data_IF_590899677596
#
_entry.id   IF_590899677596
#
_cell.length_a   1.000
_cell.length_b   1.000
_cell.length_c   1.000
_cell.angle_alpha   90.00
_cell.angle_beta   90.00
_cell.angle_gamma   90.00
#
_symmetry.space_group_name_H-M   'P 1'
#
loop_
_entity.id
_entity.type
_entity.pdbx_description
1 polymer ?
#
# COMPACT_ATOMS: atom_id res chain seq x y z
N UNK A 1 -38.49 28.24 0.97
CA UNK A 1 -38.32 26.91 1.44
C UNK A 1 -37.96 26.08 1.20
N UNK A 2 -37.20 26.31 -0.14
CA UNK A 2 -36.71 25.75 -0.96
C UNK A 2 -34.87 24.75 -1.18
N UNK A 3 -34.67 25.54 -0.35
CA UNK A 3 -33.04 25.50 -0.51
C UNK A 3 -32.62 24.52 0.81
N UNK A 4 -33.46 24.25 2.07
CA UNK A 4 -33.50 23.13 2.77
C UNK A 4 -32.70 21.69 2.55
N UNK A 5 -33.69 21.21 1.20
CA UNK A 5 -32.90 19.40 1.06
C UNK A 5 -31.66 19.71 0.09
N UNK A 6 -31.73 20.45 -0.85
CA UNK A 6 -29.95 20.64 -1.54
C UNK A 6 -29.01 20.95 -0.35
N UNK A 7 -29.06 21.67 0.25
CA UNK A 7 -27.88 21.56 1.46
C UNK A 7 -28.14 20.68 2.04
N UNK A 8 -29.07 19.84 3.17
CA UNK A 8 -29.22 18.64 2.84
C UNK A 8 -28.15 17.34 2.35
N UNK A 9 -29.04 17.22 1.35
CA UNK A 9 -28.48 16.15 0.63
C UNK A 9 -26.75 16.40 0.02
N UNK A 10 -26.18 18.10 -0.37
CA UNK A 10 -24.95 18.22 -0.21
C UNK A 10 -24.10 18.04 0.79
N UNK A 11 -24.71 17.79 2.32
CA UNK A 11 -23.87 18.20 3.64
C UNK A 11 -23.72 16.74 3.81
N UNK A 12 -24.90 15.71 3.19
CA UNK A 12 -24.97 13.67 3.14
C UNK A 12 -23.85 13.66 2.15
N UNK A 13 -23.68 13.71 1.18
CA UNK A 13 -22.61 14.09 0.49
C UNK A 13 -21.05 13.85 0.78
N UNK A 14 -21.06 15.21 1.59
CA UNK A 14 -19.64 15.35 2.00
C UNK A 14 -19.13 14.56 3.19
N UNK A 15 -20.02 14.11 3.98
CA UNK A 15 -20.19 13.03 5.12
C UNK A 15 -19.77 11.86 4.69
N UNK A 16 -19.95 11.64 3.60
CA UNK A 16 -19.56 9.98 3.11
C UNK A 16 -18.38 10.38 2.71
N UNK A 17 -18.05 11.31 2.19
CA UNK A 17 -16.22 11.37 2.13
C UNK A 17 -15.47 11.49 2.84
N UNK A 18 -15.95 11.26 4.01
CA UNK A 18 -15.07 11.02 5.68
C UNK A 18 -15.01 10.10 5.89
N UNK A 19 -15.90 8.97 5.20
CA UNK A 19 -16.30 7.24 5.66
C UNK A 19 -14.20 6.58 5.63
N UNK A 20 -13.64 6.25 6.34
CA UNK A 20 -12.42 5.90 6.68
C UNK A 20 -12.77 4.26 5.69
N UNK A 21 -12.58 4.64 4.67
CA UNK A 21 -12.41 3.57 3.47
C UNK A 21 -11.36 2.51 4.65
N UNK A 22 -12.01 1.31 4.72
CA UNK A 22 -11.53 0.60 5.03
C UNK A 22 -10.68 -0.35 3.97
N UNK A 23 -8.93 0.22 4.01
CA UNK A 23 -7.94 0.49 3.08
C UNK A 23 -8.12 -0.66 2.30
N UNK A 24 -8.82 -0.79 0.86
CA UNK A 24 -9.29 -1.66 0.25
C UNK A 24 -7.87 -1.63 -0.90
N UNK A 25 -8.09 -3.12 -1.19
CA UNK A 25 -6.82 -3.67 -2.20
C UNK A 25 -6.91 -2.87 -3.51
N UNK A 26 -8.73 -3.02 -3.89
CA UNK A 26 -8.87 -2.16 -5.07
C UNK A 26 -8.06 -0.23 -5.07
N UNK A 27 -9.06 0.21 -4.03
CA UNK A 27 -8.16 1.88 -3.57
C UNK A 27 -6.89 1.80 -3.44
N UNK A 28 -6.13 0.96 -2.56
CA UNK A 28 -4.60 1.40 -2.15
C UNK A 28 -3.83 0.90 -4.19
N UNK A 29 -4.30 0.04 -4.46
CA UNK A 29 -3.64 -0.42 -6.01
C UNK A 29 -4.43 0.92 -7.20
N UNK A 30 -5.16 1.66 -6.92
CA UNK A 30 -5.35 2.78 -8.06
C UNK A 30 -4.46 4.25 -7.39
N UNK A 31 -4.28 3.96 -6.08
CA UNK A 31 -3.25 5.32 -5.99
C UNK A 31 -1.82 4.93 -5.61
N UNK A 32 -0.74 5.18 -6.91
CA UNK A 32 0.48 4.99 -6.70
C UNK A 32 1.60 5.63 -5.40
N UNK A 33 1.40 6.38 -5.69
CA UNK A 33 2.02 7.56 -4.26
C UNK A 33 1.76 7.36 -2.96
N UNK A 34 0.89 6.73 -2.86
CA UNK A 34 -0.01 6.59 -1.30
C UNK A 34 0.97 4.99 -1.06
N UNK A 35 0.55 3.79 -2.45
CA UNK A 35 0.92 3.04 -1.88
C UNK A 35 2.55 2.55 -1.86
N UNK A 36 3.42 3.43 -2.88
CA UNK A 36 4.49 3.29 -2.53
C UNK A 36 5.14 3.98 -1.16
N UNK A 37 4.64 5.02 -0.62
CA UNK A 37 5.15 5.47 0.67
C UNK A 37 4.32 4.21 2.23
N UNK A 38 3.76 3.60 1.54
CA UNK A 38 2.82 2.71 2.64
C UNK A 38 4.00 1.81 2.51
N UNK A 39 4.33 1.17 1.27
CA UNK A 39 5.38 0.31 1.12
C UNK A 39 6.81 -0.10 1.75
N UNK A 40 6.91 1.52 1.99
CA UNK A 40 8.24 2.03 2.45
C UNK A 40 8.13 2.11 4.48
N UNK A 41 6.90 2.38 4.65
CA UNK A 41 6.45 2.23 6.20
C UNK A 41 6.61 1.07 6.65
N UNK A 42 6.36 0.25 5.61
CA UNK A 42 5.67 -1.60 6.26
C UNK A 42 7.31 -2.05 5.84
N UNK A 43 8.22 -1.89 5.21
CA UNK A 43 9.92 -2.53 5.04
C UNK A 43 10.25 -1.58 6.30
N UNK A 44 10.10 -0.60 7.20
CA UNK A 44 10.09 -0.03 8.40
C UNK A 44 9.86 -0.10 9.69
N UNK A 45 9.05 -1.08 9.38
CA UNK A 45 8.40 -1.83 10.83
C UNK A 45 7.28 -0.80 11.42
N UNK A 46 6.55 0.11 10.12
CA UNK A 46 5.65 0.85 11.26
C UNK A 46 4.14 0.37 11.25
N UNK A 47 3.80 -0.23 10.57
CA UNK A 47 2.54 -1.05 10.82
C UNK A 47 2.69 -2.67 10.91
N UNK A 48 1.09 -2.69 11.43
CA UNK A 48 0.97 -4.33 11.84
C UNK A 48 1.02 -5.70 10.05
N UNK A 49 0.98 -6.62 10.67
CA UNK A 49 1.92 -7.48 9.08
C UNK A 49 0.30 -7.61 8.77
N UNK A 50 -0.97 -7.29 8.97
CA UNK A 50 -2.27 -7.89 8.19
C UNK A 50 -2.30 -6.66 7.49
N UNK A 51 -2.05 -5.55 7.93
CA UNK A 51 -1.92 -4.12 7.14
C UNK A 51 -1.06 -4.47 6.17
N UNK A 52 0.65 -4.69 6.52
CA UNK A 52 1.83 -4.58 5.53
C UNK A 52 1.37 -5.79 4.48
N UNK A 53 0.57 -7.05 4.86
CA UNK A 53 -0.24 -8.04 3.75
C UNK A 53 -1.00 -7.37 2.70
N UNK A 54 -1.78 -6.77 3.33
CA UNK A 54 -2.95 -5.92 2.11
C UNK A 54 -1.98 -4.71 1.40
N UNK A 55 -1.25 -4.60 1.88
CA UNK A 55 -0.18 -3.45 1.13
C UNK A 55 0.60 -4.13 -0.20
N UNK A 56 0.77 -5.42 0.50
CA UNK A 56 1.32 -6.38 -0.49
C UNK A 56 0.56 -6.81 -1.93
N UNK A 57 -0.98 -6.71 -1.16
CA UNK A 57 -1.63 -7.32 -2.41
C UNK A 57 -1.71 -6.61 -2.77
N UNK A 58 -1.65 -4.92 -2.75
CA UNK A 58 -2.35 -3.99 -3.83
C UNK A 58 -1.59 -3.82 -4.72
N UNK A 59 0.30 -3.68 -4.19
CA UNK A 59 1.25 -3.30 -5.10
C UNK A 59 1.31 -4.55 -6.44
N UNK A 60 1.14 -6.13 -5.73
CA UNK A 60 0.83 -7.07 -6.85
C UNK A 60 -0.21 -6.91 -7.98
N UNK A 61 -1.03 -6.52 -7.19
CA UNK A 61 -2.42 -6.20 -8.10
C UNK A 61 -2.13 -5.38 -9.49
N UNK A 62 -1.50 -4.22 -8.86
CA UNK A 62 -0.88 -3.20 -9.31
C UNK A 62 -0.39 -3.28 -10.33
N UNK A 63 1.02 -4.19 -9.80
CA UNK A 63 1.86 -4.15 -11.24
C UNK A 63 1.68 -5.47 -12.26
N UNK A 64 0.22 -6.10 -11.67
CA UNK A 64 0.21 -7.38 -12.85
C UNK A 64 -1.35 -6.61 -13.53
N UNK A 65 -1.60 -5.63 -13.00
CA UNK A 65 -3.01 -4.61 -13.86
C UNK A 65 -2.28 -3.98 -15.32
N UNK A 66 -0.95 -3.73 -15.42
CA UNK A 66 -0.11 -2.92 -16.77
C UNK A 66 -0.60 -1.77 -16.42
N UNK A 67 -0.94 -1.14 -15.25
CA UNK A 67 -1.54 0.26 -15.03
C UNK A 67 -0.08 0.55 -14.70
N UNK A 68 1.07 0.46 -14.42
CA UNK A 68 2.28 0.98 -14.23
C UNK A 68 2.79 1.84 -14.89
N UNK A 69 3.00 3.13 -14.34
CA UNK A 69 4.37 3.80 -14.62
C UNK A 69 5.42 3.84 -14.99
N UNK A 70 6.60 4.41 -15.76
CA UNK A 70 7.86 3.50 -15.85
C UNK A 70 8.49 4.66 -15.00
N UNK A 71 7.45 5.34 -13.81
CA UNK A 71 8.63 6.09 -12.82
C UNK A 71 8.29 5.22 -11.29
N UNK A 72 7.48 4.54 -11.51
CA UNK A 72 6.26 4.05 -10.30
C UNK A 72 7.09 2.67 -9.63
N UNK A 73 7.74 1.60 -10.34
CA UNK A 73 8.47 0.87 -9.51
C UNK A 73 9.98 1.36 -9.17
N UNK A 74 10.93 0.80 -8.57
CA UNK A 74 12.43 0.75 -8.21
C UNK A 74 13.40 0.57 -9.68
N UNK A 75 13.56 2.13 -9.53
CA UNK A 75 14.84 1.95 -10.25
C UNK A 75 16.34 1.34 -10.17
N UNK A 76 16.82 0.93 -11.17
CA UNK A 76 17.91 0.23 -10.60
C UNK A 76 18.95 0.97 -9.47
N UNK A 77 18.77 2.01 -9.17
CA UNK A 77 19.49 3.14 -7.80
C UNK A 77 18.87 2.18 -7.28
N UNK A 78 17.22 2.07 -6.84
CA UNK A 78 17.17 1.98 -5.59
C UNK A 78 16.83 0.41 -5.21
N UNK A 79 17.41 -0.42 -5.84
CA UNK A 79 17.81 -2.19 -5.65
C UNK A 79 18.66 -1.98 -4.64
N UNK A 80 18.15 -3.08 -3.76
CA UNK A 80 19.34 -3.70 -2.37
C UNK A 80 20.46 -4.46 -3.53
N UNK A 81 21.82 -3.76 -2.74
CA UNK A 81 23.03 -4.45 -3.56
C UNK A 81 22.67 -5.64 -3.67
N UNK A 82 23.78 -6.38 -4.74
CA UNK A 82 23.42 -7.63 -5.09
C UNK A 82 24.62 -8.61 -4.23
N UNK A 83 24.04 -9.52 -3.27
CA UNK A 83 24.66 -10.33 -2.29
C UNK A 83 26.21 -11.08 -2.95
N UNK A 84 27.19 -11.16 -2.67
CA UNK A 84 27.95 -12.14 -3.14
C UNK A 84 27.68 -13.56 -3.55
N UNK A 85 26.81 -14.17 -2.56
CA UNK A 85 26.59 -15.50 -3.05
C UNK A 85 24.72 -15.43 -2.50
N UNK A 86 24.16 -15.92 -2.98
CA UNK A 86 22.51 -16.55 -2.72
C UNK A 86 22.56 -17.52 -1.71
N UNK A 87 23.48 -17.73 -1.21
CA UNK A 87 24.10 -19.15 -0.04
C UNK A 87 24.33 -19.07 1.29
N UNK A 88 24.60 -17.69 1.72
CA UNK A 88 24.73 -17.32 3.16
C UNK A 88 23.79 -17.65 3.94
N UNK A 89 24.30 -18.93 4.82
CA UNK A 89 23.62 -19.72 6.00
C UNK A 89 23.28 -18.81 6.70
N UNK A 90 21.61 -18.57 6.64
CA UNK A 90 21.07 -17.67 7.69
C UNK A 90 21.69 -18.52 9.09
N UNK A 91 22.19 -17.10 9.65
CA UNK A 91 22.98 -17.75 10.71
C UNK A 91 21.41 -17.98 11.80
N UNK A 92 21.26 -18.89 12.44
CA UNK A 92 20.14 -19.57 13.99
C UNK A 92 19.23 -19.02 14.07
N UNK A 93 17.67 -19.36 13.54
CA UNK A 93 16.35 -19.79 14.12
C UNK A 93 16.83 -21.26 14.45
N UNK A 94 17.86 -21.03 15.52
CA UNK A 94 17.57 -22.62 15.94
C UNK A 94 17.55 -21.96 17.47
N UNK A 95 16.26 -22.24 18.09
CA UNK A 95 16.44 -22.69 19.66
C UNK A 95 14.90 -23.05 19.78
N UNK A 96 14.74 -24.53 19.62
CA UNK A 96 13.34 -25.39 19.71
C UNK A 96 13.33 -25.66 21.61
N UNK A 97 12.67 -25.87 22.14
CA UNK A 97 12.34 -26.44 23.02
C UNK A 97 11.59 -27.23 22.78
#
# INVERSE_FOLDING_TARGET
MTRAPVLFAFACLLAGCDRPQTLSVDALAAEPVRLHALRSQCRRGEHNGVFCARVVQADSRRFLSGKAGPDEYQTLADLPPIPASFEDPDTSMEERP
#
